data_IF_823749213346
#
_entry.id   IF_823749213346
#
_cell.length_a   1.000
_cell.length_b   1.000
_cell.length_c   1.000
_cell.angle_alpha   90.00
_cell.angle_beta   90.00
_cell.angle_gamma   90.00
#
_symmetry.space_group_name_H-M   'P 1'
#
loop_
_entity.id
_entity.type
_entity.pdbx_description
1 polymer ?
#
# COMPACT_ATOMS: atom_id res chain seq x y z
N UNK A 1 8.08 1.05 22.10
CA UNK A 1 6.75 0.35 21.37
C UNK A 1 6.85 0.93 19.71
N UNK A 2 7.30 0.19 18.98
CA UNK A 2 7.95 0.30 17.73
C UNK A 2 6.31 0.18 16.74
N UNK A 3 5.98 2.10 16.31
CA UNK A 3 4.72 1.87 15.47
C UNK A 3 5.28 1.38 14.22
N UNK A 4 4.55 0.49 13.49
CA UNK A 4 4.71 0.28 12.16
C UNK A 4 4.08 1.34 11.29
N UNK A 5 4.93 0.96 10.09
CA UNK A 5 4.34 1.98 8.57
C UNK A 5 2.86 2.28 8.34
N UNK A 6 2.33 1.65 8.60
CA UNK A 6 0.65 1.04 8.04
C UNK A 6 0.06 1.90 9.24
N UNK A 7 0.19 2.25 10.47
CA UNK A 7 -0.01 2.37 11.76
C UNK A 7 -0.10 4.00 11.28
N UNK A 8 1.36 4.51 10.97
CA UNK A 8 1.45 5.86 10.72
C UNK A 8 0.53 6.46 9.41
N UNK A 9 0.57 5.66 8.54
CA UNK A 9 -0.24 5.78 7.46
C UNK A 9 -1.57 6.08 7.93
N UNK A 10 -2.72 4.97 8.54
CA UNK A 10 -3.92 5.21 9.03
C UNK A 10 -4.19 6.05 10.07
N UNK A 11 -3.24 6.80 10.79
CA UNK A 11 -3.22 7.66 11.76
C UNK A 11 -2.88 9.29 11.20
N UNK A 12 -2.49 9.40 9.63
CA UNK A 12 -2.62 9.98 8.66
C UNK A 12 -3.65 10.73 7.87
N UNK A 13 -4.33 9.20 7.64
CA UNK A 13 -5.27 9.18 6.80
C UNK A 13 -6.67 9.76 8.07
N UNK A 14 -7.26 8.95 9.26
CA UNK A 14 -7.32 9.27 10.41
C UNK A 14 -7.67 10.76 10.70
N UNK A 15 -6.60 11.53 10.35
CA UNK A 15 -6.28 13.05 10.81
C UNK A 15 -6.36 14.08 9.24
N UNK A 16 -6.85 13.05 8.25
CA UNK A 16 -7.26 14.28 7.45
C UNK A 16 -8.35 14.18 6.89
N UNK A 17 -8.94 14.85 5.84
CA UNK A 17 -10.71 14.86 5.40
C UNK A 17 -11.43 14.12 4.86
N UNK A 18 -10.37 12.65 4.13
CA UNK A 18 -11.43 12.03 3.44
C UNK A 18 -12.23 11.22 4.22
N UNK A 19 -13.17 11.36 3.83
CA UNK A 19 -14.60 10.55 4.41
C UNK A 19 -14.88 8.78 3.42
N UNK A 20 -15.29 7.77 4.45
CA UNK A 20 -15.29 6.76 3.94
C UNK A 20 -16.68 6.68 2.74
N UNK A 21 -17.75 7.20 2.43
CA UNK A 21 -18.70 7.55 1.89
C UNK A 21 -17.55 7.76 0.47
N UNK A 22 -17.19 8.72 0.06
CA UNK A 22 -16.27 9.21 -0.86
C UNK A 22 -15.67 8.00 -1.51
N UNK A 23 -15.91 6.68 -1.05
CA UNK A 23 -14.92 5.31 -1.66
C UNK A 23 -13.62 5.94 -2.82
N UNK A 24 -12.70 7.01 -2.10
CA UNK A 24 -11.58 7.35 -2.13
C UNK A 24 -10.41 6.22 -3.26
N UNK A 25 -9.67 6.49 -4.67
CA UNK A 25 -8.83 5.80 -4.72
C UNK A 25 -7.85 6.07 -4.36
N UNK A 26 -7.01 4.59 -4.22
CA UNK A 26 -5.80 4.46 -3.76
C UNK A 26 -4.77 5.66 -3.91
N UNK A 27 -4.47 6.28 -5.25
CA UNK A 27 -4.09 7.39 -5.09
C UNK A 27 -3.98 8.83 -4.56
N UNK A 28 -5.50 9.03 -4.41
CA UNK A 28 -5.84 10.45 -3.54
C UNK A 28 -5.71 9.74 -2.10
N UNK A 29 -5.75 8.78 -1.85
CA UNK A 29 -5.40 7.83 -0.36
C UNK A 29 -4.14 8.49 -0.53
N UNK A 30 -3.03 7.77 -1.08
CA UNK A 30 -1.71 7.99 -0.80
C UNK A 30 -1.64 9.31 -1.06
N UNK A 31 -1.58 10.48 -1.59
CA UNK A 31 -1.84 11.68 -1.90
C UNK A 31 -2.09 12.16 -0.48
N UNK A 32 -3.17 12.30 0.24
CA UNK A 32 -3.46 12.76 1.17
C UNK A 32 -2.82 12.37 2.18
N UNK A 33 -2.26 11.18 2.95
CA UNK A 33 -1.40 10.56 3.46
C UNK A 33 -0.28 11.36 3.51
N UNK A 34 0.32 11.50 2.48
CA UNK A 34 1.49 11.74 2.01
C UNK A 34 2.00 13.52 2.31
N UNK A 35 0.43 14.24 1.97
CA UNK A 35 0.13 15.75 2.47
C UNK A 35 0.26 16.51 4.20
N UNK A 36 -0.72 15.16 4.68
CA UNK A 36 -0.93 15.23 6.13
C UNK A 36 0.72 14.64 6.70
N UNK A 37 1.16 14.10 6.40
CA UNK A 37 2.93 13.77 6.96
C UNK A 37 3.22 14.79 6.79
N UNK A 38 3.73 15.25 5.89
CA UNK A 38 4.91 16.14 5.32
C UNK A 38 4.12 17.95 5.65
N UNK A 39 2.61 18.07 6.05
CA UNK A 39 2.30 19.16 6.50
C UNK A 39 2.39 19.09 8.49
N UNK A 40 1.91 18.53 9.07
CA UNK A 40 1.98 18.31 10.12
C UNK A 40 2.54 17.32 11.21
N UNK A 41 3.76 16.06 10.60
CA UNK A 41 4.62 15.07 10.91
C UNK A 41 3.62 14.20 11.45
N UNK A 42 3.92 12.88 11.77
CA UNK A 42 3.06 11.37 12.28
C UNK A 42 2.68 11.73 13.92
N UNK A 43 3.56 12.58 14.68
CA UNK A 43 3.74 12.88 16.15
C UNK A 43 2.02 13.39 16.16
N UNK A 44 2.26 14.86 15.37
CA UNK A 44 0.52 15.61 15.07
C UNK A 44 -0.44 14.83 15.57
N UNK A 45 -0.29 13.51 13.67
CA UNK A 45 -1.25 13.02 13.61
C UNK A 45 -1.94 12.08 14.94
N UNK A 46 -0.93 11.13 15.27
CA UNK A 46 -0.79 10.41 16.34
C UNK A 46 -1.46 11.19 17.64
N UNK A 47 -1.26 12.66 18.38
CA UNK A 47 -2.02 12.79 18.81
C UNK A 47 -3.42 13.81 18.77
N UNK A 48 -3.81 14.01 17.58
CA UNK A 48 -5.06 14.40 17.09
C UNK A 48 -5.77 13.03 16.71
N UNK A 49 -5.40 11.96 16.88
CA UNK A 49 -6.10 10.32 16.98
C UNK A 49 -6.27 10.50 18.28
N UNK A 50 -5.64 10.26 19.47
CA UNK A 50 -5.47 10.28 20.66
C UNK A 50 -6.55 11.22 21.17
N UNK A 51 -7.00 12.83 20.91
CA UNK A 51 -7.29 13.53 21.22
C UNK A 51 -8.95 13.34 20.75
N UNK A 52 -9.16 12.68 19.43
CA UNK A 52 -10.32 12.59 18.97
C UNK A 52 -10.96 11.32 19.98
N UNK A 53 -9.84 10.54 20.42
CA UNK A 53 -10.50 9.12 21.08
C UNK A 53 -10.55 9.21 22.49
N UNK A 54 -10.36 10.57 23.06
CA UNK A 54 -11.13 11.19 24.30
C UNK A 54 -12.14 11.89 24.17
N UNK A 55 -12.21 12.66 23.25
CA UNK A 55 -13.71 13.23 22.92
C UNK A 55 -14.76 12.48 22.55
N UNK A 56 -14.93 11.33 21.56
CA UNK A 56 -15.72 10.78 20.83
C UNK A 56 -15.24 8.79 20.62
N UNK A 57 -14.71 8.38 21.66
CA UNK A 57 -14.40 6.90 21.29
C UNK A 57 -14.99 6.33 20.29
N UNK A 58 -16.49 5.82 20.25
CA UNK A 58 -17.00 5.20 19.18
C UNK A 58 -16.62 6.03 17.63
N UNK A 59 -16.82 6.89 17.55
CA UNK A 59 -16.70 7.39 16.14
C UNK A 59 -15.38 7.28 15.68
N UNK A 60 -14.53 7.94 16.65
CA UNK A 60 -12.99 7.83 16.67
C UNK A 60 -12.47 6.37 15.83
N UNK A 61 -13.02 4.81 17.25
CA UNK A 61 -13.04 3.85 16.78
C UNK A 61 -13.70 3.49 15.14
N UNK A 62 -14.80 3.62 14.97
CA UNK A 62 -15.26 3.35 13.64
C UNK A 62 -14.21 4.09 12.36
N UNK A 63 -13.84 5.40 12.69
CA UNK A 63 -12.96 5.85 11.44
C UNK A 63 -11.47 5.21 11.68
N UNK A 64 -10.94 4.51 12.73
CA UNK A 64 -9.51 3.88 12.82
C UNK A 64 -9.99 2.98 11.98
N UNK A 65 -10.88 2.05 12.48
CA UNK A 65 -10.54 0.91 11.60
C UNK A 65 -11.13 1.14 10.07
N UNK A 66 -11.92 1.83 9.47
CA UNK A 66 -11.68 2.46 8.25
C UNK A 66 -10.50 2.31 7.85
N UNK A 67 -9.76 3.31 8.46
CA UNK A 67 -8.44 4.00 7.71
C UNK A 67 -7.19 2.65 7.74
N UNK A 68 -7.63 1.77 8.62
CA UNK A 68 -6.79 0.94 8.77
C UNK A 68 -7.21 -0.14 7.52
N UNK A 69 -8.26 -0.12 7.27
CA UNK A 69 -8.90 -1.04 5.74
C UNK A 69 -8.22 -0.67 5.18
N UNK A 70 -8.56 0.78 4.66
CA UNK A 70 -8.51 1.43 3.36
C UNK A 70 -6.62 1.61 3.30
N UNK A 71 -5.77 1.67 4.74
CA UNK A 71 -3.89 1.70 3.92
C UNK A 71 -3.85 0.40 3.92
N UNK A 72 -4.99 -0.91 4.87
CA UNK A 72 -3.79 -2.23 4.15
C UNK A 72 -4.39 -2.77 2.50
N UNK A 73 -5.51 -2.04 2.41
CA UNK A 73 -6.56 -2.62 0.73
C UNK A 73 -5.27 -1.46 -0.70
N UNK A 74 -4.97 -0.06 -0.26
CA UNK A 74 -3.97 0.21 -1.00
C UNK A 74 -2.71 0.74 -0.95
N UNK A 75 -2.16 -0.36 -0.07
CA UNK A 75 -0.83 -0.61 0.62
C UNK A 75 -0.55 -1.88 0.13
N UNK A 76 -1.16 -2.33 0.36
CA UNK A 76 -0.92 -4.56 0.09
C UNK A 76 -0.60 -4.28 -0.90
N UNK A 77 -1.05 -3.72 -2.39
CA UNK A 77 -0.52 -3.94 -3.55
C UNK A 77 0.75 -3.77 -3.66
N UNK A 78 1.55 -2.93 -2.64
CA UNK A 78 2.96 -2.85 -2.99
C UNK A 78 3.97 -4.09 -2.16
N UNK A 79 3.40 -4.61 -1.06
CA UNK A 79 3.64 -5.54 -0.87
C UNK A 79 3.38 -6.91 -1.54
N UNK A 80 2.73 -7.16 -2.18
CA UNK A 80 1.86 -8.50 -2.98
C UNK A 80 2.87 -8.25 -4.56
N UNK A 81 3.01 -7.41 -4.75
CA UNK A 81 3.89 -7.30 -5.82
C UNK A 81 5.38 -8.06 -5.46
N UNK A 82 6.10 -7.57 -4.15
CA UNK A 82 7.49 -8.11 -3.75
C UNK A 82 7.35 -9.82 -3.45
N UNK A 83 6.14 -10.48 -3.69
CA UNK A 83 5.61 -11.79 -2.73
C UNK A 83 5.50 -12.91 -4.25
N UNK A 84 5.15 -12.35 -5.19
CA UNK A 84 5.35 -13.19 -6.37
C UNK A 84 6.27 -13.72 -7.24
N UNK A 85 7.31 -12.89 -7.01
CA UNK A 85 8.66 -14.09 -7.12
C UNK A 85 8.87 -14.71 -6.18
N UNK A 86 8.09 -15.51 -5.60
CA UNK A 86 8.85 -16.68 -5.02
C UNK A 86 9.05 -17.63 -5.89
N UNK A 87 10.44 -17.82 -5.71
CA UNK A 87 11.36 -18.90 -6.56
C UNK A 87 10.38 -20.07 -5.98
N UNK A 88 9.78 -20.95 -7.33
CA UNK A 88 9.30 -22.38 -6.73
C UNK A 88 11.25 -23.25 -6.42
N UNK A 89 11.06 -23.24 -5.43
CA UNK A 89 12.38 -24.18 -4.55
C UNK A 89 12.52 -24.63 -5.79
N UNK A 90 13.97 -24.64 -5.84
CA UNK A 90 14.35 -25.54 -6.65
C UNK A 90 14.40 -27.00 -6.67
N UNK A 91 13.71 -27.72 -7.48
CA UNK A 91 13.74 -29.28 -6.99
C UNK A 91 15.76 -29.31 -7.64
N UNK A 92 16.53 -29.70 -6.82
CA UNK A 92 17.68 -30.46 -7.23
C UNK A 92 17.58 -31.72 -7.67
N UNK A 93 17.80 -30.83 -9.04
CA UNK A 93 18.22 -32.12 -10.32
C UNK A 93 19.99 -32.12 -10.16
N UNK A 94 20.04 -33.12 -9.80
CA UNK A 94 21.37 -33.46 -10.18
C UNK A 94 22.46 -33.30 -11.67
N UNK A 95 23.32 -32.77 -11.41
CA UNK A 95 24.08 -32.31 -12.23
C UNK A 95 24.68 -33.50 -13.47
N UNK A 96 24.12 -33.37 -14.93
CA UNK A 96 24.74 -34.15 -15.85
C UNK A 96 25.10 -32.84 -16.98
N UNK A 97 26.12 -32.37 -16.69
CA UNK A 97 26.55 -31.83 -17.77
C UNK A 97 27.38 -32.51 -18.76
N UNK A 98 27.43 -31.71 -20.34
CA UNK A 98 27.67 -30.28 -20.23
C UNK A 98 27.21 -29.76 -21.52
N UNK A 99 27.61 -28.52 -21.52
CA UNK A 99 27.25 -27.52 -22.87
C UNK A 99 26.00 -27.43 -23.71
N UNK A 100 25.39 -26.17 -23.41
CA UNK A 100 24.31 -25.65 -24.11
C UNK A 100 23.76 -24.26 -23.43
N UNK A 101 24.40 -23.05 -23.73
CA UNK A 101 24.26 -21.68 -23.83
C UNK A 101 23.21 -21.04 -22.41
N UNK A 102 23.96 -20.24 -21.36
CA UNK A 102 23.41 -19.66 -20.11
C UNK A 102 22.42 -18.81 -20.93
N UNK A 103 21.47 -19.30 -21.12
CA UNK A 103 20.06 -17.95 -21.72
C UNK A 103 20.05 -17.23 -20.17
N UNK A 104 19.97 -15.78 -20.41
CA UNK A 104 19.43 -15.13 -19.54
C UNK A 104 18.45 -15.22 -18.99
N UNK A 105 17.74 -15.75 -18.23
CA UNK A 105 16.44 -15.85 -18.19
C UNK A 105 15.76 -14.37 -17.74
N UNK A 106 15.38 -14.02 -18.36
CA UNK A 106 14.76 -12.20 -18.32
C UNK A 106 13.53 -13.07 -18.07
N UNK A 107 13.37 -12.68 -16.99
CA UNK A 107 11.88 -12.37 -16.22
C UNK A 107 10.66 -12.33 -17.47
N UNK A 108 9.34 -13.39 -17.08
CA UNK A 108 8.90 -13.66 -18.23
C UNK A 108 7.71 -12.71 -17.29
N UNK A 109 7.66 -11.89 -16.71
CA UNK A 109 6.73 -10.54 -16.62
C UNK A 109 7.29 -9.43 -16.38
N UNK A 110 6.76 -9.25 -17.51
CA UNK A 110 6.79 -7.67 -17.98
C UNK A 110 6.55 -6.43 -16.71
N UNK A 111 7.31 -6.21 -15.54
CA UNK A 111 6.74 -4.84 -15.03
C UNK A 111 6.17 -3.78 -16.12
N UNK A 112 5.88 -3.91 -17.13
CA UNK A 112 4.98 -2.97 -18.41
C UNK A 112 3.42 -2.76 -17.79
N UNK A 113 3.11 -3.82 -17.27
CA UNK A 113 1.61 -3.92 -17.09
C UNK A 113 0.85 -2.70 -16.14
N UNK A 114 1.69 -1.93 -15.56
CA UNK A 114 1.25 -0.75 -14.82
C UNK A 114 1.12 0.37 -15.93
N UNK A 115 1.66 0.56 -16.93
CA UNK A 115 1.56 1.44 -17.52
C UNK A 115 0.43 1.62 -18.63
N UNK A 116 -0.55 0.90 -18.92
CA UNK A 116 -1.77 0.58 -19.90
C UNK A 116 -3.07 0.74 -19.06
N UNK A 117 -3.25 0.19 -17.44
CA UNK A 117 -4.19 0.30 -16.52
C UNK A 117 -4.28 2.02 -16.52
N UNK A 118 -3.46 2.77 -16.60
CA UNK A 118 -3.46 4.14 -16.11
C UNK A 118 -4.00 4.91 -17.55
N UNK A 119 -3.56 4.46 -18.44
CA UNK A 119 -3.94 4.84 -20.20
C UNK A 119 -5.77 4.42 -20.82
N UNK A 120 -6.00 3.42 -19.84
CA UNK A 120 -7.41 2.98 -20.08
C UNK A 120 -8.14 3.79 -19.53
N UNK A 121 -8.00 4.42 -18.26
CA UNK A 121 -8.87 5.16 -17.62
C UNK A 121 -9.55 6.95 -18.20
N UNK A 122 -8.32 7.21 -19.11
CA UNK A 122 -8.13 8.51 -20.07
C UNK A 122 -8.93 8.31 -21.14
N UNK A 123 -9.68 7.26 -21.90
CA UNK A 123 -10.30 7.22 -22.77
C UNK A 123 -11.91 7.28 -21.77
N UNK A 124 -12.88 7.52 -22.23
CA UNK A 124 -14.17 7.42 -21.81
C UNK A 124 -14.68 8.50 -21.05
N UNK A 125 -15.66 9.93 -21.66
CA UNK A 125 -16.69 11.08 -21.93
C UNK A 125 -16.93 11.16 -20.03
#
# INVERSE_FOLDING_TARGET
>A
MSITLDEVRAEALFAGDLQPSEHPPPERVRRSVTGMLRRYGAAWCAARMAQEFGDHPEWAAARMAWALRVVRDCYAGAARARTRCRPARLRRVAPTEPAGRVERVRCRYPTRRYRHALERRNRWC
#
